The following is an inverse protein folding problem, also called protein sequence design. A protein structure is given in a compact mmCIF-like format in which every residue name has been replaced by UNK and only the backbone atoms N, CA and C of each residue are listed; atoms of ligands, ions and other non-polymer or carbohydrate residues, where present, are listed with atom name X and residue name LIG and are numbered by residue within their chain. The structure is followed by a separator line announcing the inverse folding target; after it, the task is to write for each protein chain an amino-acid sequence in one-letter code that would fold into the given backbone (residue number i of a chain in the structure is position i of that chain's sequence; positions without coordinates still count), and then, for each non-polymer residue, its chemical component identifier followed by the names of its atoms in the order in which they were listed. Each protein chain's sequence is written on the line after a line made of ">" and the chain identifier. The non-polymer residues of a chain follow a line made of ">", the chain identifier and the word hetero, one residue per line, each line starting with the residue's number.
data_IF_169886486948
#
_entry.id   IF_169886486948
#
_cell.length_a   1.000
_cell.length_b   1.000
_cell.length_c   1.000
_cell.angle_alpha   90.00
_cell.angle_beta   90.00
_cell.angle_gamma   90.00
#
_symmetry.space_group_name_H-M   'P 1'
#
loop_
_entity.id
_entity.type
_entity.pdbx_description
1 polymer ?
#
# COMPACT_ATOMS: atom_id res chain seq x y z
N UNK A 1 -12.59 -14.90 2.42
CA UNK A 1 -11.17 -15.94 2.31
C UNK A 1 -10.33 -15.11 3.58
N UNK A 2 -9.74 -15.88 4.63
CA UNK A 2 -8.95 -15.38 5.58
C UNK A 2 -8.32 -14.91 5.20
N UNK A 3 -7.32 -13.46 5.85
CA UNK A 3 -6.60 -12.77 5.46
C UNK A 3 -5.08 -13.90 5.70
N UNK A 4 -4.57 -13.69 4.53
CA UNK A 4 -3.18 -14.83 4.55
C UNK A 4 -1.92 -14.20 5.67
N UNK A 5 -1.10 -14.91 5.83
CA UNK A 5 -0.41 -13.98 6.81
C UNK A 5 0.58 -12.93 6.53
N UNK A 6 0.88 -13.27 5.22
CA UNK A 6 1.54 -12.11 4.29
C UNK A 6 0.41 -10.94 4.01
N UNK A 7 -0.54 -11.21 4.04
CA UNK A 7 -1.46 -9.63 3.87
C UNK A 7 -1.36 -9.11 5.06
N UNK A 8 -1.79 -10.19 6.42
CA UNK A 8 -1.62 -9.37 7.27
C UNK A 8 -0.42 -8.52 7.69
N UNK A 9 1.10 -9.13 7.25
CA UNK A 9 2.84 -8.88 7.49
C UNK A 9 2.54 -7.56 6.74
N UNK A 10 1.58 -7.43 5.50
CA UNK A 10 1.47 -5.82 4.36
C UNK A 10 0.79 -4.98 5.33
N UNK A 11 -0.28 -5.08 5.99
CA UNK A 11 -0.85 -4.29 6.71
C UNK A 11 -0.29 -3.82 7.88
N UNK A 12 0.37 -4.74 8.68
CA UNK A 12 0.89 -4.33 9.96
C UNK A 12 2.27 -3.33 9.52
N UNK A 13 3.05 -3.66 8.33
CA UNK A 13 3.77 -3.02 7.67
C UNK A 13 3.71 -1.46 7.39
N UNK A 14 2.35 -1.55 7.02
CA UNK A 14 1.68 -0.17 6.64
C UNK A 14 1.34 0.59 7.87
N UNK A 15 0.82 -0.15 8.63
CA UNK A 15 0.70 0.65 10.47
C UNK A 15 2.26 0.98 10.75
N UNK A 16 3.61 0.37 10.71
CA UNK A 16 4.43 0.78 10.96
C UNK A 16 5.80 1.52 10.29
N UNK A 17 5.50 1.65 8.80
CA UNK A 17 6.09 2.41 8.34
C UNK A 17 6.72 4.01 8.15
N UNK A 18 5.78 4.41 8.63
CA UNK A 18 5.88 6.04 8.85
C UNK A 18 6.52 6.10 10.19
N UNK A 19 7.05 5.21 10.98
CA UNK A 19 8.03 5.24 12.22
C UNK A 19 9.37 4.52 11.20
N UNK A 20 9.77 4.46 10.36
CA UNK A 20 10.75 3.64 9.81
C UNK A 20 11.64 5.12 9.46
N UNK A 21 12.67 5.02 9.17
CA UNK A 21 13.69 5.94 8.70
C UNK A 21 13.98 5.42 7.48
N UNK A 22 13.50 5.82 6.26
CA UNK A 22 14.27 5.14 4.40
C UNK A 22 13.22 5.17 3.84
N UNK A 23 13.42 4.45 2.70
CA UNK A 23 12.57 4.45 1.36
C UNK A 23 11.93 3.34 1.73
N UNK A 24 9.98 3.61 1.67
CA UNK A 24 9.10 2.69 1.54
C UNK A 24 9.13 1.13 1.09
N UNK A 25 10.09 1.44 0.34
CA UNK A 25 10.80 0.06 -1.12
C UNK A 25 11.33 -0.45 -0.12
N UNK A 26 12.53 -0.34 0.53
CA UNK A 26 13.61 -0.91 1.08
C UNK A 26 13.08 -1.65 2.39
N UNK A 27 11.73 -1.12 2.86
CA UNK A 27 11.33 -1.66 4.52
C UNK A 27 10.26 -2.66 3.63
N UNK A 28 9.57 -2.62 2.56
CA UNK A 28 9.01 -3.86 2.04
C UNK A 28 9.80 -4.73 1.57
N UNK A 29 10.78 -4.76 1.00
CA UNK A 29 12.04 -5.83 0.41
C UNK A 29 12.68 -6.36 1.91
N UNK A 30 12.70 -5.56 2.88
CA UNK A 30 13.45 -6.13 3.90
C UNK A 30 12.71 -6.75 4.69
N UNK A 31 10.81 -6.35 5.11
CA UNK A 31 10.11 -7.06 6.20
C UNK A 31 9.54 -7.96 5.39
N UNK A 32 8.98 -7.88 3.92
CA UNK A 32 7.96 -8.42 3.81
C UNK A 32 8.83 -9.79 2.63
N UNK A 33 10.13 -9.12 2.16
CA UNK A 33 10.72 -10.20 1.14
C UNK A 33 10.57 -9.92 -0.21
N UNK A 34 9.50 -8.84 -0.50
CA UNK A 34 8.89 -8.57 -1.72
C UNK A 34 9.28 -7.55 -2.61
N UNK A 35 9.14 -7.70 -4.09
CA UNK A 35 9.25 -6.59 -5.03
C UNK A 35 8.19 -5.41 -4.78
N UNK A 36 8.70 -4.49 -4.49
CA UNK A 36 7.43 -3.27 -4.49
C UNK A 36 6.00 -3.45 -5.49
N UNK A 37 6.41 -4.09 -6.87
CA UNK A 37 5.46 -4.15 -7.94
C UNK A 37 4.39 -5.18 -7.23
N UNK A 38 4.78 -6.22 -6.68
CA UNK A 38 3.88 -7.33 -6.21
C UNK A 38 3.50 -6.96 -5.14
N UNK A 39 4.00 -5.99 -3.79
CA UNK A 39 3.17 -5.59 -2.75
C UNK A 39 2.34 -4.85 -3.11
N UNK A 40 2.16 -4.01 -4.36
CA UNK A 40 0.26 -3.11 -4.33
C UNK A 40 -0.31 -4.13 -4.95
N UNK A 41 -0.12 -4.91 -5.78
CA UNK A 41 -0.86 -5.77 -6.03
C UNK A 41 -1.75 -6.54 -4.96
N UNK A 42 -0.80 -6.93 -4.17
CA UNK A 42 -1.46 -7.51 -2.71
C UNK A 42 -2.47 -6.59 -2.04
N UNK A 43 -1.73 -5.54 -2.32
CA UNK A 43 -2.39 -4.76 -1.44
C UNK A 43 -3.89 -4.47 -2.69
N UNK A 44 -3.61 -3.76 -3.46
CA UNK A 44 -4.90 -3.42 -3.89
C UNK A 44 -6.07 -4.37 -3.67
N UNK A 45 -5.72 -5.87 -3.66
CA UNK A 45 -6.68 -6.52 -3.79
C UNK A 45 -7.24 -6.73 -1.88
N UNK A 46 -6.39 -6.24 -1.20
CA UNK A 46 -6.71 -6.13 0.10
C UNK A 46 -8.00 -4.83 0.57
N UNK A 47 -7.51 -4.01 -0.34
CA UNK A 47 -8.43 -2.56 -0.23
C UNK A 47 -9.67 -3.07 -0.70
N UNK A 48 -10.06 -4.30 -1.28
CA UNK A 48 -11.35 -4.62 -1.81
C UNK A 48 -12.05 -6.02 -1.18
N UNK A 49 -10.78 -6.10 -0.07
CA UNK A 49 -11.63 -7.66 0.75
C UNK A 49 -12.11 -7.02 2.56
N UNK A 50 -12.95 -7.30 2.58
CA UNK A 50 -13.91 -7.15 3.65
C UNK A 50 -12.96 -7.51 5.18
N UNK A 51 -12.10 -8.86 5.00
CA UNK A 51 -10.99 -8.97 5.81
C UNK A 51 -10.58 -8.44 6.18
N UNK A 52 -10.03 -7.25 5.65
CA UNK A 52 -8.60 -6.43 5.73
C UNK A 52 -9.34 -5.34 6.48
N UNK A 53 -10.39 -4.80 6.07
CA UNK A 53 -11.21 -4.10 6.95
C UNK A 53 -11.87 -4.36 8.43
N UNK A 54 -11.72 -5.62 8.76
CA UNK A 54 -11.82 -6.44 9.84
C UNK A 54 -10.86 -6.51 10.82
N UNK A 55 -9.52 -6.36 10.10
CA UNK A 55 -8.21 -6.70 10.92
C UNK A 55 -7.75 -4.81 10.99
N UNK A 56 -7.90 -3.97 10.30
CA UNK A 56 -7.52 -2.67 10.63
C UNK A 56 -7.82 -1.75 9.28
N UNK A 57 -9.66 -1.41 9.95
CA UNK A 57 -10.39 -0.45 9.56
C UNK A 57 -9.64 1.04 8.78
N UNK A 58 -8.69 1.45 9.96
CA UNK A 58 -8.24 2.72 9.72
C UNK A 58 -7.47 2.89 8.34
N UNK A 59 -6.24 1.83 8.66
CA UNK A 59 -5.08 1.84 7.44
C UNK A 59 -6.17 1.57 6.37
N UNK A 60 -6.85 0.37 6.19
CA UNK A 60 -7.28 0.42 4.77
C UNK A 60 -8.40 1.18 3.96
N UNK A 61 -9.00 2.03 6.03
CA UNK A 61 -9.87 3.24 4.54
C UNK A 61 -8.91 4.71 4.45
N UNK A 62 -7.54 4.53 4.49
CA UNK A 62 -6.92 5.70 4.66
C UNK A 62 -5.92 5.18 3.13
N UNK A 63 -5.73 4.11 2.86
CA UNK A 63 -5.28 3.91 1.94
C UNK A 63 -6.36 3.56 0.57
N UNK A 64 -7.05 3.35 0.98
CA UNK A 64 -8.50 3.55 -0.15
C UNK A 64 -9.14 4.89 -0.47
N UNK A 65 -9.17 5.58 0.21
CA UNK A 65 -8.95 7.25 0.18
C UNK A 65 -7.72 7.86 -0.62
N UNK A 66 -6.29 7.61 -0.51
CA UNK A 66 -4.74 7.21 -1.03
C UNK A 66 -5.19 7.05 -2.41
N UNK A 67 -5.55 5.99 -3.13
CA UNK A 67 -5.64 4.98 -4.00
C UNK A 67 -6.88 6.00 -4.90
N UNK A 68 -8.26 6.44 -4.16
CA UNK A 68 -8.81 7.56 -5.23
C UNK A 68 -8.64 8.74 -5.63
N UNK A 69 -7.60 9.81 -4.88
CA UNK A 69 -6.76 10.63 -5.13
C UNK A 69 -5.90 10.26 -5.95
N UNK A 70 -5.46 9.16 -6.25
CA UNK A 70 -4.03 8.98 -6.87
C UNK A 70 -4.74 8.37 -8.50
N UNK A 71 -6.22 7.99 -8.50
CA UNK A 71 -7.29 7.46 -9.14
C UNK A 71 -7.96 8.73 -10.07
N UNK A 72 -8.35 9.73 -8.99
CA UNK A 72 -8.59 10.81 -9.94
C UNK A 72 -7.76 11.68 -10.41
N UNK A 73 -6.66 11.68 -9.98
CA UNK A 73 -5.45 12.69 -10.81
C UNK A 73 -5.07 11.92 -11.84
N UNK A 74 -4.72 10.71 -12.54
CA UNK A 74 -4.88 10.01 -13.38
C UNK A 74 -5.83 10.10 -14.45
N UNK A 75 -7.15 10.83 -14.42
CA UNK A 75 -8.12 11.19 -15.07
C UNK A 75 -8.15 12.48 -15.55
N UNK A 76 -7.37 13.46 -14.50
CA UNK A 76 -7.66 14.98 -14.27
C UNK A 76 -6.01 14.97 -14.66
N UNK A 77 -5.22 14.18 -14.68
CA UNK A 77 -3.71 14.98 -14.90
C UNK A 77 -3.18 13.83 -15.64
N UNK A 78 -3.45 14.32 -17.03
CA UNK A 78 -2.39 13.79 -18.25
C UNK A 78 -1.03 14.91 -17.92
N UNK A 79 -0.98 15.50 -16.82
CA UNK A 79 0.60 16.07 -16.65
C UNK A 79 0.89 16.12 -15.45
N UNK A 80 1.85 16.40 -15.11
CA UNK A 80 2.94 16.44 -13.88
C UNK A 80 3.03 14.79 -13.11
N UNK A 81 4.47 14.84 -13.03
CA UNK A 81 5.21 15.01 -11.91
C UNK A 81 5.40 13.47 -11.57
N UNK A 82 6.27 12.48 -11.55
CA UNK A 82 6.93 11.88 -11.06
C UNK A 82 8.83 12.49 -10.99
N UNK A 83 9.11 12.82 -9.62
CA UNK A 83 10.65 12.53 -9.79
C UNK A 83 11.57 11.70 -10.76
N UNK A 84 12.38 12.41 -11.57
CA UNK A 84 13.11 11.17 -12.31
C UNK A 84 14.52 11.66 -11.25
N UNK A 85 14.61 9.95 -10.48
CA UNK A 85 15.79 10.00 -10.22
C UNK A 85 17.22 9.57 -11.05
N UNK A 86 17.35 10.54 -12.26
CA UNK A 86 19.00 10.12 -12.07
C UNK A 86 19.33 11.73 -12.94
#
# INVERSE_FOLDING_TARGET
>A
MPLSERDRAVLDLERSWWTLDGSKEDAIRAHLDLSPTRYYQVLNGLLESPEAIAYDPLVVHRLRRRRDRRRRARYEGRTAGGPRSR
#
